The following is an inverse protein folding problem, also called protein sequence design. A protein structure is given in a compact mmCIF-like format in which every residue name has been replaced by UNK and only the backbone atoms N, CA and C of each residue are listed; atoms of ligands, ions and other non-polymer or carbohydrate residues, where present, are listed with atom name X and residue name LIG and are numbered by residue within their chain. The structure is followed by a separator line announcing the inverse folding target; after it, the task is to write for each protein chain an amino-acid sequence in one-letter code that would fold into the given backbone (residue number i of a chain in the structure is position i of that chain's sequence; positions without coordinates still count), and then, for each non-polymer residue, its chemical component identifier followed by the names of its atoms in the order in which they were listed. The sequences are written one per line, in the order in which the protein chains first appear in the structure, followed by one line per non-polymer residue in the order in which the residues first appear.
data_IF_509527813881
#
_entry.id   IF_509527813881
#
_cell.length_a   1.000
_cell.length_b   1.000
_cell.length_c   1.000
_cell.angle_alpha   90.00
_cell.angle_beta   90.00
_cell.angle_gamma   90.00
#
_symmetry.space_group_name_H-M   'P 1'
#
loop_
_entity.id
_entity.type
_entity.pdbx_description
1 polymer ?
#
# COMPACT_ATOMS: atom_id res chain seq x y z
N UNK A 1 24.05 -39.60 -37.67
CA UNK A 1 25.57 -39.08 -36.95
C UNK A 1 25.34 -38.32 -35.27
N UNK A 2 25.47 -39.41 -34.33
CA UNK A 2 25.35 -38.28 -33.19
C UNK A 2 26.34 -38.17 -32.52
N UNK A 3 26.14 -36.34 -32.02
CA UNK A 3 27.23 -36.40 -30.91
C UNK A 3 26.48 -35.66 -29.92
N UNK A 4 26.16 -35.64 -29.09
CA UNK A 4 26.02 -35.13 -27.63
C UNK A 4 27.66 -34.54 -26.69
N UNK A 5 27.29 -33.16 -26.62
CA UNK A 5 28.22 -32.89 -25.01
C UNK A 5 26.71 -32.31 -23.77
N UNK A 6 27.23 -33.21 -22.70
CA UNK A 6 26.89 -32.52 -21.32
C UNK A 6 27.52 -33.01 -20.62
N UNK A 7 27.51 -32.12 -19.14
CA UNK A 7 28.43 -30.94 -19.07
C UNK A 7 29.85 -31.49 -18.05
N UNK A 8 30.16 -30.33 -17.52
CA UNK A 8 30.76 -30.73 -15.66
C UNK A 8 29.86 -29.83 -14.87
N UNK A 9 29.69 -30.50 -13.65
CA UNK A 9 28.73 -29.82 -12.52
C UNK A 9 29.84 -29.66 -11.81
N UNK A 10 30.13 -28.66 -11.28
CA UNK A 10 30.69 -27.84 -9.82
C UNK A 10 30.00 -27.98 -8.28
N UNK A 11 30.45 -29.02 -8.11
CA UNK A 11 30.33 -29.51 -6.77
C UNK A 11 31.26 -28.43 -6.15
N UNK A 12 30.80 -28.01 -4.98
CA UNK A 12 31.82 -27.82 -4.12
C UNK A 12 30.77 -27.56 -2.45
N UNK A 13 30.91 -28.41 -1.48
CA UNK A 13 30.44 -28.01 -0.24
C UNK A 13 31.26 -27.61 0.69
N UNK A 14 30.83 -26.75 1.58
CA UNK A 14 31.92 -26.93 2.87
C UNK A 14 30.84 -25.75 4.09
N UNK A 15 31.10 -26.92 4.97
CA UNK A 15 30.51 -27.17 6.26
C UNK A 15 31.24 -26.17 6.98
N UNK A 16 30.55 -25.82 8.07
CA UNK A 16 31.07 -25.04 9.42
C UNK A 16 29.93 -24.84 10.05
N UNK A 17 30.15 -24.80 11.29
CA UNK A 17 29.03 -24.84 12.66
C UNK A 17 29.62 -23.71 13.70
N UNK A 18 28.91 -22.71 14.07
CA UNK A 18 28.97 -22.25 15.08
C UNK A 18 27.72 -22.00 15.49
N UNK A 19 27.51 -22.32 17.18
CA UNK A 19 26.94 -21.93 18.22
C UNK A 19 26.33 -21.42 18.89
N UNK A 20 25.26 -20.69 19.15
CA UNK A 20 25.51 -19.56 20.36
C UNK A 20 23.60 -20.01 20.99
N UNK A 21 23.66 -20.52 22.26
CA UNK A 21 22.60 -20.24 23.06
C UNK A 21 22.79 -18.96 23.85
N UNK A 22 21.49 -18.22 23.69
CA UNK A 22 21.44 -17.21 24.46
C UNK A 22 20.08 -17.63 25.62
N UNK A 23 19.77 -18.51 26.48
CA UNK A 23 18.48 -18.26 27.46
C UNK A 23 17.90 -16.54 28.39
N UNK A 24 17.52 -16.27 28.54
CA UNK A 24 17.05 -15.30 29.05
C UNK A 24 15.52 -15.91 30.00
N UNK A 25 15.60 -15.63 31.43
CA UNK A 25 14.59 -16.02 32.14
C UNK A 25 13.38 -15.52 32.23
N UNK A 26 12.22 -16.35 32.52
CA UNK A 26 11.19 -16.15 32.98
C UNK A 26 10.76 -15.07 33.91
N UNK A 27 9.71 -14.49 34.24
CA UNK A 27 9.08 -14.11 35.32
C UNK A 27 7.77 -14.25 35.33
N UNK A 28 7.12 -15.04 35.92
CA UNK A 28 5.89 -15.63 36.42
C UNK A 28 5.66 -15.49 38.03
N UNK A 29 4.73 -15.02 38.11
CA UNK A 29 3.65 -14.81 39.27
C UNK A 29 2.45 -14.87 39.61
N UNK A 30 1.61 -15.14 40.37
CA UNK A 30 1.02 -15.98 40.11
C UNK A 30 -0.91 -15.58 40.50
N UNK A 31 -1.84 -16.59 40.20
CA UNK A 31 -3.55 -15.89 40.64
C UNK A 31 -3.39 -16.26 42.20
N UNK A 32 -4.30 -15.82 42.71
CA UNK A 32 -5.75 -16.81 42.55
C UNK A 32 -7.55 -16.17 42.50
N UNK A 33 -8.34 -16.97 42.31
CA UNK A 33 -9.06 -18.18 42.93
C UNK A 33 -10.21 -18.29 42.27
N UNK A 34 -11.01 -19.02 42.31
CA UNK A 34 -12.08 -19.99 41.85
C UNK A 34 -13.13 -19.06 42.66
N UNK A 35 -15.04 -19.23 42.40
CA UNK A 35 -15.71 -20.44 42.57
C UNK A 35 -16.90 -19.90 41.65
N UNK A 36 -17.53 -20.49 41.40
CA UNK A 36 -18.88 -20.86 41.14
C UNK A 36 -20.00 -20.81 41.49
N UNK A 37 -21.13 -21.15 40.81
CA UNK A 37 -23.02 -21.47 40.87
C UNK A 37 -23.02 -20.37 40.26
N UNK A 38 -23.94 -20.66 39.07
CA UNK A 38 -25.22 -20.93 38.90
C UNK A 38 -26.66 -19.85 38.92
N UNK A 39 -27.29 -19.42 38.13
CA UNK A 39 -28.85 -19.46 37.92
C UNK A 39 -29.38 -18.74 36.65
N UNK A 40 -30.44 -19.60 35.95
CA UNK A 40 -31.39 -19.12 35.20
C UNK A 40 -31.62 -17.78 34.71
N UNK A 41 -32.46 -18.06 33.33
CA UNK A 41 -33.18 -17.44 32.15
C UNK A 41 -34.17 -16.59 33.04
N UNK A 42 -34.25 -15.08 32.43
CA UNK A 42 -35.40 -14.63 31.98
C UNK A 42 -35.42 -13.60 30.87
N UNK A 43 -36.55 -14.30 29.49
CA UNK A 43 -37.31 -13.56 28.57
C UNK A 43 -37.16 -12.16 29.06
N UNK A 44 -37.05 -10.93 27.61
CA UNK A 44 -37.55 -9.85 27.38
C UNK A 44 -37.67 -9.93 25.33
N UNK A 45 -38.52 -10.07 25.15
CA UNK A 45 -39.08 -9.69 23.46
C UNK A 45 -39.18 -8.68 23.27
N UNK A 46 -38.30 -7.47 22.80
CA UNK A 46 -39.05 -6.02 21.96
C UNK A 46 -38.90 -6.04 20.69
N UNK A 47 -40.20 -6.33 19.80
CA UNK A 47 -40.42 -5.81 18.47
C UNK A 47 -40.31 -4.37 18.72
N UNK A 48 -39.81 -3.17 18.05
CA UNK A 48 -40.21 -2.52 17.49
C UNK A 48 -39.18 -1.81 15.92
N UNK A 49 -39.47 -2.08 15.00
CA UNK A 49 -40.26 -1.24 14.08
C UNK A 49 -39.49 -0.11 13.60
N UNK A 50 -39.26 -0.17 11.95
CA UNK A 50 -39.19 0.25 10.92
C UNK A 50 -39.60 2.26 11.06
N UNK A 51 -38.36 2.99 10.96
CA UNK A 51 -39.13 4.07 10.92
C UNK A 51 -37.73 4.91 9.43
N UNK A 52 -38.49 5.01 8.28
CA UNK A 52 -38.42 6.03 7.54
C UNK A 52 -38.33 7.09 7.62
N UNK A 53 -37.32 8.06 7.92
CA UNK A 53 -37.21 9.36 7.58
C UNK A 53 -35.94 9.75 6.77
N UNK A 54 -37.05 10.09 5.35
CA UNK A 54 -37.26 10.98 4.09
C UNK A 54 -35.89 12.43 4.72
N UNK A 55 -35.11 12.83 3.65
CA UNK A 55 -34.70 13.98 3.41
C UNK A 55 -34.32 15.27 4.36
N UNK A 56 -33.21 15.56 4.33
CA UNK A 56 -32.89 17.15 4.27
C UNK A 56 -31.27 16.94 3.15
N UNK A 57 -32.16 17.62 2.17
CA UNK A 57 -31.00 18.46 1.61
C UNK A 57 -30.71 19.84 2.15
N UNK A 58 -29.30 19.27 2.79
CA UNK A 58 -28.59 20.58 2.96
C UNK A 58 -27.41 20.75 1.50
N UNK A 59 -28.07 21.71 0.73
CA UNK A 59 -27.40 22.50 -0.16
C UNK A 59 -27.01 23.30 0.78
N UNK A 60 -25.38 23.17 1.27
CA UNK A 60 -24.52 24.16 1.70
C UNK A 60 -24.02 24.79 0.12
N UNK A 61 -24.34 25.49 -0.45
CA UNK A 61 -23.49 26.49 -1.45
C UNK A 61 -22.83 26.94 -0.59
N UNK A 62 -21.46 26.51 0.24
CA UNK A 62 -20.35 27.26 0.37
C UNK A 62 -19.62 27.75 -0.92
N UNK A 63 -19.76 28.75 -1.46
CA UNK A 63 -18.60 29.34 -2.39
C UNK A 63 -17.42 29.08 -1.51
N UNK A 64 -16.40 28.21 -1.54
CA UNK A 64 -15.25 28.36 -0.87
C UNK A 64 -14.16 28.92 -1.76
N UNK A 65 -14.39 30.44 -1.77
CA UNK A 65 -13.46 31.19 -2.43
C UNK A 65 -12.26 30.50 -2.11
N UNK A 66 -11.26 30.14 -3.06
CA UNK A 66 -10.22 29.65 -3.23
C UNK A 66 -9.06 30.75 -3.55
N UNK A 67 -9.04 30.66 -1.74
CA UNK A 67 -7.44 32.60 -2.12
C UNK A 67 -6.31 31.41 -2.49
N UNK A 68 -6.18 31.01 -2.93
CA UNK A 68 -4.75 30.67 -3.52
C UNK A 68 -4.66 30.54 -4.91
N UNK A 69 -4.19 31.32 -5.67
CA UNK A 69 -3.25 31.13 -6.73
C UNK A 69 -2.69 30.03 -6.98
N UNK A 70 -2.75 28.97 -7.76
CA UNK A 70 -2.59 27.58 -8.20
C UNK A 70 -1.48 27.83 -8.44
N UNK A 71 -0.62 27.64 -7.23
CA UNK A 71 1.12 27.74 -7.61
C UNK A 71 1.51 26.87 -8.81
N UNK A 72 2.59 26.95 -9.88
CA UNK A 72 2.11 26.27 -11.48
C UNK A 72 3.20 24.93 -10.67
N UNK A 73 3.97 24.99 -9.15
CA UNK A 73 4.90 23.86 -8.75
C UNK A 73 3.30 22.78 -8.18
N UNK A 74 2.31 23.08 -8.39
CA UNK A 74 1.37 21.98 -7.43
C UNK A 74 0.19 21.68 -8.87
N UNK A 75 -0.21 20.80 -8.91
CA UNK A 75 -1.28 19.70 -9.35
C UNK A 75 -1.89 19.06 -9.48
N UNK A 76 -3.06 18.97 -9.48
CA UNK A 76 -4.25 17.33 -9.25
C UNK A 76 -4.80 17.63 -10.17
N UNK A 77 -5.28 16.29 -10.79
CA UNK A 77 -7.25 16.30 -11.59
C UNK A 77 -7.27 14.60 -11.32
N UNK A 78 -8.91 14.92 -11.42
CA UNK A 78 -9.60 13.49 -10.81
C UNK A 78 -10.10 13.23 -12.23
N UNK A 79 -10.03 11.23 -12.24
CA UNK A 79 -10.64 10.79 -13.42
C UNK A 79 -9.55 11.05 -14.65
N UNK A 80 -7.95 11.66 -14.33
CA UNK A 80 -7.15 11.84 -15.65
C UNK A 80 -6.06 11.59 -14.95
N UNK A 81 -4.64 12.27 -15.79
CA UNK A 81 -3.80 12.13 -15.48
C UNK A 81 -3.34 13.96 -15.45
N UNK A 82 -2.54 14.06 -14.40
CA UNK A 82 -1.60 15.66 -14.47
C UNK A 82 -0.86 15.68 -15.87
N UNK A 83 -0.87 17.04 -16.54
CA UNK A 83 -0.53 16.99 -17.73
C UNK A 83 0.83 16.25 -17.50
N UNK A 84 2.39 17.19 -16.96
CA UNK A 84 3.72 16.35 -16.35
C UNK A 84 3.41 15.29 -15.49
N UNK A 85 2.72 14.38 -14.98
CA UNK A 85 2.84 13.59 -14.12
C UNK A 85 3.89 12.56 -14.83
N UNK A 86 5.14 11.95 -14.00
CA UNK A 86 6.32 11.51 -14.02
C UNK A 86 5.79 9.96 -14.13
N UNK A 87 5.52 9.90 -15.19
CA UNK A 87 5.55 7.82 -15.52
C UNK A 87 6.66 7.37 -15.43
N UNK A 88 7.79 7.80 -15.97
CA UNK A 88 9.14 7.25 -15.58
C UNK A 88 9.27 6.87 -14.35
N UNK A 89 9.29 7.48 -13.27
CA UNK A 89 8.66 7.45 -11.80
C UNK A 89 7.97 6.44 -11.20
N UNK A 90 6.60 6.43 -11.83
CA UNK A 90 5.44 5.81 -11.43
C UNK A 90 5.02 5.81 -12.78
N UNK A 91 4.86 4.32 -13.33
CA UNK A 91 4.52 3.80 -13.87
C UNK A 91 3.02 3.21 -14.06
N UNK A 92 2.09 3.67 -15.17
CA UNK A 92 0.79 3.51 -15.52
C UNK A 92 0.32 1.85 -14.92
N UNK A 93 0.29 1.36 -14.99
CA UNK A 93 -0.62 0.24 -14.82
C UNK A 93 -1.22 -0.27 -15.72
N UNK A 94 -1.07 -0.82 -16.69
CA UNK A 94 -1.61 -1.49 -18.01
C UNK A 94 -3.16 -1.70 -18.27
N UNK A 95 -3.93 -1.16 -18.67
CA UNK A 95 -5.56 -1.51 -18.10
C UNK A 95 -6.26 -0.64 -17.07
N UNK A 96 -5.26 -0.34 -16.63
CA UNK A 96 -5.99 0.49 -15.36
C UNK A 96 -6.89 1.81 -15.48
N UNK A 97 -7.95 2.32 -14.95
CA UNK A 97 -8.29 3.51 -15.33
C UNK A 97 -8.41 4.50 -13.83
N UNK A 98 -7.40 5.84 -13.97
CA UNK A 98 -6.84 6.66 -13.46
C UNK A 98 -8.39 7.48 -12.55
N UNK A 99 -8.03 7.47 -11.51
CA UNK A 99 -9.29 8.13 -10.56
C UNK A 99 -8.22 9.22 -9.95
N UNK A 100 -7.57 9.23 -9.65
CA UNK A 100 -6.32 10.35 -9.32
C UNK A 100 -5.41 11.18 -9.65
N UNK A 101 -4.62 11.86 -9.89
CA UNK A 101 -3.06 12.25 -9.99
C UNK A 101 -2.98 13.64 -9.58
N UNK A 102 -1.84 13.50 -8.98
CA UNK A 102 -1.24 14.84 -8.30
C UNK A 102 0.36 14.79 -7.97
N UNK A 103 0.61 16.26 -8.35
CA UNK A 103 2.69 16.39 -8.51
C UNK A 103 2.36 17.71 -7.52
N UNK A 104 3.30 17.17 -6.64
CA UNK A 104 3.63 18.79 -6.08
C UNK A 104 4.69 18.79 -5.87
N UNK A 105 5.66 19.92 -6.56
CA UNK A 105 6.87 20.38 -6.07
C UNK A 105 7.49 21.61 -5.21
N UNK A 106 6.15 21.72 -5.26
CA UNK A 106 6.29 23.14 -4.11
C UNK A 106 7.62 22.74 -2.44
N UNK A 107 7.80 21.23 -2.72
CA UNK A 107 8.47 21.30 -0.94
C UNK A 107 9.54 20.57 -1.69
N UNK A 108 10.31 19.92 -0.67
CA UNK A 108 11.80 18.86 -0.66
C UNK A 108 11.90 17.96 0.13
N UNK A 109 11.37 16.62 0.18
CA UNK A 109 11.39 15.80 -1.08
C UNK A 109 9.88 16.12 -2.09
N UNK A 110 9.70 16.70 -3.34
CA UNK A 110 8.43 16.88 -3.85
C UNK A 110 7.70 15.47 -3.55
N UNK A 111 6.54 15.21 -4.32
CA UNK A 111 5.64 14.43 -3.98
C UNK A 111 4.63 14.58 -5.13
N UNK A 112 4.73 12.45 -5.37
CA UNK A 112 3.27 12.54 -6.00
C UNK A 112 2.76 11.24 -6.11
N UNK A 113 0.90 11.46 -6.08
CA UNK A 113 0.41 10.14 -6.22
C UNK A 113 -0.19 10.17 -7.38
N UNK A 114 -0.36 8.30 -7.53
CA UNK A 114 -1.73 8.20 -8.42
C UNK A 114 -2.81 7.23 -7.46
N UNK A 115 -3.94 7.34 -7.54
CA UNK A 115 -4.60 6.27 -7.50
C UNK A 115 -5.63 5.36 -9.08
N UNK A 116 -5.75 4.50 -8.91
CA UNK A 116 -5.97 3.31 -10.13
C UNK A 116 -6.65 2.74 -9.97
N UNK A 117 -7.78 2.07 -10.37
CA UNK A 117 -8.34 0.56 -10.32
C UNK A 117 -8.50 -0.17 -11.41
N UNK A 118 -8.13 -1.67 -11.38
CA UNK A 118 -7.98 -2.29 -12.37
C UNK A 118 -8.90 -3.44 -11.88
N UNK A 119 -9.04 -4.43 -12.86
CA UNK A 119 -9.20 -5.78 -12.75
C UNK A 119 -8.36 -6.77 -12.30
N UNK A 120 -6.99 -6.54 -12.64
CA UNK A 120 -5.96 -7.41 -12.21
C UNK A 120 -5.66 -7.81 -11.10
N UNK A 121 -5.28 -8.49 -10.60
CA UNK A 121 -5.28 -9.14 -8.98
C UNK A 121 -3.73 -8.80 -8.55
N UNK A 122 -4.48 -8.25 -6.86
CA UNK A 122 -2.95 -8.13 -6.15
C UNK A 122 -2.36 -8.36 -6.25
N UNK A 123 -1.87 -9.23 -6.70
CA UNK A 123 -0.47 -10.05 -7.26
C UNK A 123 0.24 -9.84 -8.32
N UNK A 124 -0.88 -9.42 -9.30
CA UNK A 124 -0.11 -9.10 -10.46
C UNK A 124 0.34 -7.22 -10.48
N UNK A 125 -0.37 -6.76 -9.92
CA UNK A 125 -0.24 -5.05 -9.42
C UNK A 125 1.30 -5.17 -8.78
N UNK A 126 1.35 -5.91 -7.45
CA UNK A 126 2.66 -5.70 -6.83
C UNK A 126 3.78 -6.01 -7.80
N UNK A 127 3.48 -7.27 -8.52
CA UNK A 127 4.76 -7.89 -9.48
C UNK A 127 5.09 -6.84 -10.33
N UNK A 128 4.53 -6.09 -11.37
CA UNK A 128 4.52 -4.87 -12.13
C UNK A 128 5.33 -3.69 -11.32
N UNK A 129 4.73 -3.22 -10.20
CA UNK A 129 5.25 -2.23 -10.04
C UNK A 129 6.70 -2.78 -8.95
N UNK A 130 6.80 -3.70 -8.83
CA UNK A 130 7.90 -4.02 -7.69
C UNK A 130 9.23 -4.06 -8.89
N UNK A 131 8.84 -5.19 -10.04
CA UNK A 131 9.48 -4.52 -11.10
C UNK A 131 9.61 -3.41 -11.58
N UNK A 132 9.36 -2.28 -12.03
CA UNK A 132 9.24 -1.53 -12.34
C UNK A 132 10.23 -0.77 -11.61
N UNK A 133 9.72 -0.76 -9.97
CA UNK A 133 10.65 0.36 -8.96
C UNK A 133 12.23 -0.14 -8.79
N UNK A 134 12.30 -1.95 -8.70
CA UNK A 134 13.60 -1.75 -8.65
C UNK A 134 14.59 -2.02 -10.05
N UNK A 135 13.94 -1.59 -11.14
CA UNK A 135 14.56 -1.05 -12.21
C UNK A 135 15.38 0.22 -11.78
N UNK A 136 14.23 0.76 -10.67
CA UNK A 136 15.24 2.91 -10.79
C UNK A 136 15.62 2.48 -9.48
N UNK A 137 16.35 1.52 -9.44
CA UNK A 137 17.09 1.28 -7.98
C UNK A 137 16.44 1.74 -6.69
N UNK A 138 15.12 1.27 -6.42
CA UNK A 138 14.42 1.27 -5.07
C UNK A 138 14.64 -0.39 -4.78
N UNK A 139 14.61 -0.38 -3.77
CA UNK A 139 14.62 -1.82 -2.66
C UNK A 139 13.04 -2.05 -2.07
N UNK A 140 12.73 -3.07 -2.30
CA UNK A 140 11.62 -3.37 -1.06
C UNK A 140 12.08 -3.51 0.17
N UNK A 141 10.97 -2.78 0.72
CA UNK A 141 11.79 -2.81 2.35
C UNK A 141 11.14 -3.97 2.59
N UNK A 142 11.60 -4.81 3.84
CA UNK A 142 10.78 -5.82 4.53
C UNK A 142 9.64 -5.24 5.26
N UNK A 143 8.02 -5.65 5.05
CA UNK A 143 6.64 -5.30 5.78
C UNK A 143 5.66 -5.79 5.15
N UNK A 144 5.18 -6.10 5.41
CA UNK A 144 3.69 -6.71 5.18
C UNK A 144 1.99 -5.93 4.56
N UNK A 145 1.22 -6.62 4.58
CA UNK A 145 -0.12 -6.69 4.60
C UNK A 145 -0.63 -5.59 5.95
N UNK A 146 -1.71 -5.10 5.59
CA UNK A 146 -1.95 -4.35 6.80
C UNK A 146 -3.66 -5.09 6.78
N UNK A 147 -4.28 -5.75 7.48
CA UNK A 147 -5.50 -6.67 7.46
C UNK A 147 -5.65 -7.21 5.77
N UNK A 148 -6.85 -6.61 5.04
CA UNK A 148 -6.61 -7.13 3.85
C UNK A 148 -6.41 -6.24 2.95
N UNK A 149 -5.85 -5.24 3.29
CA UNK A 149 -4.56 -4.10 2.65
C UNK A 149 -3.61 -4.58 2.26
N UNK A 150 -3.18 -4.45 1.08
CA UNK A 150 -1.86 -4.90 0.67
C UNK A 150 -0.87 -3.99 0.23
N UNK A 151 0.19 -3.72 1.68
CA UNK A 151 0.93 -2.65 1.75
C UNK A 151 2.66 -3.26 1.16
N UNK A 152 3.15 -2.21 0.83
CA UNK A 152 4.61 -2.28 -0.17
C UNK A 152 5.29 -1.02 0.08
N UNK A 153 6.36 -0.66 0.69
CA UNK A 153 7.56 0.18 0.68
C UNK A 153 8.55 -0.15 -0.09
N UNK A 154 9.00 0.90 -0.51
CA UNK A 154 9.99 0.70 -1.76
C UNK A 154 10.83 2.47 -1.14
N UNK A 155 12.70 1.66 -1.17
CA UNK A 155 13.16 3.22 -0.43
C UNK A 155 14.36 2.76 -1.99
N UNK A 156 15.34 3.76 -1.75
CA UNK A 156 16.41 4.51 -2.59
C UNK A 156 17.12 5.85 -2.33
N UNK A 157 18.46 5.75 -2.18
CA UNK A 157 19.31 6.48 -1.78
C UNK A 157 19.56 6.91 -0.77
N UNK A 158 19.62 5.50 0.26
CA UNK A 158 19.86 5.55 1.69
C UNK A 158 18.32 6.16 2.54
N UNK A 159 17.14 5.82 2.03
CA UNK A 159 15.64 6.36 2.45
C UNK A 159 15.38 7.46 2.01
N UNK A 160 15.99 8.42 1.55
CA UNK A 160 15.97 10.09 1.55
C UNK A 160 14.44 9.70 -0.18
N UNK A 161 14.44 8.35 -0.26
CA UNK A 161 13.22 8.64 -1.68
C UNK A 161 12.84 7.80 -1.34
N UNK A 162 11.27 7.40 -1.34
CA UNK A 162 10.01 5.89 -0.75
C UNK A 162 9.29 6.57 -2.06
N UNK A 163 8.45 4.96 -2.50
CA UNK A 163 7.18 5.10 -2.93
C UNK A 163 6.58 4.08 -2.23
N UNK A 164 5.40 4.21 -1.33
CA UNK A 164 4.21 3.73 -0.96
C UNK A 164 3.17 2.82 -1.86
N UNK A 165 2.76 1.74 -1.83
CA UNK A 165 1.75 1.02 -2.78
C UNK A 165 1.23 0.35 -1.81
N UNK A 166 -0.01 0.85 -2.04
CA UNK A 166 -1.30 0.29 -1.18
C UNK A 166 -2.20 -0.26 -2.31
N UNK A 167 -2.86 -1.29 -2.18
CA UNK A 167 -4.23 -2.27 -2.54
C UNK A 167 -4.82 -2.50 -1.79
N UNK A 168 -6.50 -2.02 -2.02
CA UNK A 168 -7.92 -2.57 -1.59
C UNK A 168 -8.34 -3.49 -2.47
N UNK A 169 -9.18 -4.21 -2.32
CA UNK A 169 -9.43 -5.34 -3.19
C UNK A 169 -11.61 -4.96 -2.56
N UNK A 170 -12.13 -4.45 -3.90
CA UNK A 170 -13.94 -4.25 -3.30
C UNK A 170 -14.27 -4.77 -4.85
N UNK A 171 -15.49 -6.20 -4.28
CA UNK A 171 -15.86 -6.67 -6.06
C UNK A 171 -15.26 -7.25 -6.90
N UNK A 172 -14.21 -7.45 -6.68
CA UNK A 172 -13.58 -8.37 -7.80
C UNK A 172 -12.53 -7.08 -8.51
N UNK A 173 -12.51 -5.80 -8.26
CA UNK A 173 -12.07 -4.26 -8.83
C UNK A 173 -10.96 -3.93 -7.67
N UNK A 174 -9.52 -3.91 -7.82
CA UNK A 174 -8.45 -3.21 -6.78
C UNK A 174 -8.43 -2.05 -7.41
N UNK A 175 -8.50 -1.35 -6.26
CA UNK A 175 -7.88 -0.11 -6.24
C UNK A 175 -6.84 -0.18 -5.48
N UNK A 176 -5.43 0.29 -6.70
CA UNK A 176 -4.21 0.83 -6.17
C UNK A 176 -3.64 2.27 -6.04
N UNK A 177 -3.32 2.81 -4.85
CA UNK A 177 -2.86 3.93 -4.05
C UNK A 177 -1.26 4.25 -4.61
N UNK A 178 -0.54 4.75 -5.27
CA UNK A 178 0.75 4.83 -5.21
C UNK A 178 0.83 6.38 -4.72
N UNK A 179 1.85 5.96 -3.65
CA UNK A 179 2.66 8.02 -3.14
C UNK A 179 4.10 7.50 -3.12
N UNK A 180 4.81 8.73 -3.80
CA UNK A 180 6.00 8.80 -3.68
C UNK A 180 6.71 10.53 -3.28
N UNK A 181 7.70 10.06 -2.62
CA UNK A 181 8.27 11.33 -1.87
C UNK A 181 9.79 11.34 -2.59
N UNK A 182 10.26 12.57 -3.49
CA UNK A 182 11.25 12.19 -4.14
C UNK A 182 12.23 13.24 -4.28
N UNK A 183 13.29 13.46 -4.14
CA UNK A 183 14.05 14.72 -4.75
C UNK A 183 12.89 15.50 -6.26
N UNK A 184 13.23 16.48 -6.86
CA UNK A 184 12.71 17.09 -7.46
C UNK A 184 13.31 16.59 -8.82
N UNK A 185 14.42 16.79 -8.65
CA UNK A 185 15.47 15.91 -9.85
C UNK A 185 14.88 14.37 -10.55
N UNK A 186 14.08 13.87 -9.65
CA UNK A 186 13.80 12.76 -9.65
C UNK A 186 12.48 12.58 -10.15
N UNK A 187 11.56 13.34 -10.48
CA UNK A 187 10.54 13.29 -11.27
C UNK A 187 10.65 13.50 -13.16
N UNK A 188 10.79 12.46 -13.37
CA UNK A 188 10.80 11.93 -14.70
C UNK A 188 9.78 11.27 -15.07
#
# INVERSE_FOLDING_TARGET
MIRASIPPKSTLAAAGILLSLLAVAGCSSPAPQASESSTASSTAASTQSASSSSSASNSSTGTATASGTPSSKTQSTVGALVADFPKTLLPLLPGASIKLSAVDKSNSPATVSLVGTTKSTSKAIVDFYTKSFKAQGFTLLAGGDIGSVVSKDFVRKDGKESINLSISSDAGTNTFTLGASVETASLK
#
